data_IF_812211560728
#
_entry.id   IF_812211560728
#
_cell.length_a   1.000
_cell.length_b   1.000
_cell.length_c   1.000
_cell.angle_alpha   90.00
_cell.angle_beta   90.00
_cell.angle_gamma   90.00
#
_symmetry.space_group_name_H-M   'P 1'
#
loop_
_entity.id
_entity.type
_entity.pdbx_description
1 polymer ?
#
# COMPACT_ATOMS: atom_id res chain seq x y z
N UNK A 1 13.10 11.73 -6.26
CA UNK A 1 13.06 11.10 -4.95
C UNK A 1 12.08 10.15 -4.45
N UNK A 2 12.25 8.81 -3.40
CA UNK A 2 11.68 8.06 -3.55
C UNK A 2 10.42 9.08 -2.10
N UNK A 3 9.30 8.19 -2.39
CA UNK A 3 7.88 9.29 -1.65
C UNK A 3 8.15 8.74 -0.02
N UNK A 4 8.07 9.51 0.73
CA UNK A 4 8.44 8.66 2.37
C UNK A 4 7.41 7.86 2.54
N UNK A 5 6.11 7.41 1.97
CA UNK A 5 5.43 6.29 2.56
C UNK A 5 6.04 4.98 1.71
N UNK A 6 6.90 5.02 0.47
CA UNK A 6 7.28 3.96 -0.07
C UNK A 6 8.06 3.14 1.10
N UNK A 7 9.59 3.86 1.40
CA UNK A 7 9.87 2.96 2.86
C UNK A 7 8.67 2.18 3.92
N UNK A 8 7.26 2.81 4.20
CA UNK A 8 6.37 2.45 5.24
C UNK A 8 6.22 0.91 4.46
N UNK A 9 5.05 1.35 3.15
CA UNK A 9 5.08 0.05 2.80
C UNK A 9 5.63 -0.62 2.45
N UNK A 10 6.95 -0.60 1.80
CA UNK A 10 7.78 -1.84 1.92
C UNK A 10 8.08 -2.17 3.24
N UNK A 11 8.53 -2.01 4.60
CA UNK A 11 8.34 -2.68 5.64
C UNK A 11 7.38 -3.70 6.18
N UNK A 12 5.70 -2.73 5.95
CA UNK A 12 4.56 -3.43 6.20
C UNK A 12 4.20 -4.45 5.23
N UNK A 13 4.60 -4.68 4.06
CA UNK A 13 4.66 -5.67 2.88
C UNK A 13 5.45 -7.00 3.21
N UNK A 14 6.47 -6.06 3.54
CA UNK A 14 7.54 -7.36 4.51
C UNK A 14 6.99 -8.33 5.79
N UNK A 15 6.26 -7.55 6.48
CA UNK A 15 5.98 -8.62 7.30
C UNK A 15 4.26 -8.78 7.44
N UNK A 16 3.79 -8.51 6.11
CA UNK A 16 2.27 -9.02 5.92
C UNK A 16 2.10 -9.98 5.18
N UNK A 17 0.98 -10.71 5.82
CA UNK A 17 0.64 -12.08 5.28
C UNK A 17 -0.59 -11.98 4.37
N UNK A 18 -0.76 -13.61 3.90
CA UNK A 18 -2.08 -13.03 3.32
C UNK A 18 -3.75 -12.91 3.84
N UNK A 19 -3.49 -13.54 5.37
CA UNK A 19 -4.51 -13.05 6.16
C UNK A 19 -4.36 -11.95 7.56
N UNK A 20 -3.13 -10.91 6.79
CA UNK A 20 -2.97 -9.92 7.67
C UNK A 20 -2.28 -8.67 6.84
N UNK A 21 -2.88 -7.59 6.54
CA UNK A 21 -2.66 -7.32 5.07
C UNK A 21 -2.15 -5.66 6.08
N UNK A 22 -1.16 -5.76 6.04
CA UNK A 22 -0.29 -4.54 6.91
C UNK A 22 -0.31 -3.49 5.97
N UNK A 23 -0.42 -3.39 5.28
CA UNK A 23 -0.02 -2.17 3.89
C UNK A 23 -1.22 -1.66 3.96
N UNK A 24 -2.25 -2.30 3.59
CA UNK A 24 -3.69 -1.55 3.91
C UNK A 24 -3.88 -1.07 5.19
N UNK A 25 -3.98 -1.64 6.31
CA UNK A 25 -4.00 -0.90 7.43
C UNK A 25 -2.91 0.49 7.81
N UNK A 26 -1.56 0.24 7.42
CA UNK A 26 -0.91 1.57 7.53
C UNK A 26 -1.65 3.00 6.29
N UNK A 27 -1.71 1.85 5.30
CA UNK A 27 -2.86 2.71 4.09
C UNK A 27 -4.10 4.02 4.62
N UNK A 28 -5.03 2.71 5.49
CA UNK A 28 -5.74 3.93 6.00
C UNK A 28 -5.54 4.69 7.09
N UNK A 29 -4.10 3.95 7.84
CA UNK A 29 -3.93 5.14 8.78
C UNK A 29 -3.39 6.36 8.27
N UNK A 30 -2.53 6.30 7.31
CA UNK A 30 -2.76 7.78 7.20
C UNK A 30 -4.02 8.45 6.18
N UNK A 31 -4.91 7.97 5.72
CA UNK A 31 -6.05 8.28 5.48
C UNK A 31 -6.73 8.93 6.30
N UNK A 32 -6.98 8.13 7.78
CA UNK A 32 -7.38 9.04 8.93
C UNK A 32 -5.87 9.96 9.29
N UNK A 33 -5.11 10.30 8.94
CA UNK A 33 -4.04 11.16 9.46
C UNK A 33 -4.11 12.45 8.46
N UNK A 34 -5.05 12.33 7.52
CA UNK A 34 -5.54 13.47 6.46
C UNK A 34 -5.12 13.30 5.30
N UNK A 35 -3.83 12.28 5.05
CA UNK A 35 -3.39 12.39 3.75
C UNK A 35 -4.34 12.05 2.92
N UNK A 36 -4.11 12.62 1.61
CA UNK A 36 -5.35 12.08 0.46
C UNK A 36 -5.13 10.96 -0.17
N UNK A 37 -6.35 10.48 -0.56
CA UNK A 37 -6.11 8.61 -0.76
C UNK A 37 -5.31 9.26 -2.56
N UNK A 38 -5.98 9.62 -3.45
CA UNK A 38 -4.91 9.52 -4.46
C UNK A 38 -3.49 9.64 -3.90
N UNK A 39 -2.85 10.21 -3.20
CA UNK A 39 -1.73 10.33 -2.80
C UNK A 39 -1.17 9.05 -2.76
N UNK A 40 -1.86 8.39 -1.83
CA UNK A 40 -1.68 6.83 -1.32
C UNK A 40 -1.70 6.27 -2.40
N UNK A 41 -2.62 6.02 -2.93
CA UNK A 41 -3.28 4.88 -4.29
C UNK A 41 -1.77 5.03 -5.00
N UNK A 42 -1.47 6.51 -5.63
CA UNK A 42 -0.46 6.65 -6.49
C UNK A 42 1.34 6.24 -5.53
N UNK A 43 1.29 5.51 -4.40
CA UNK A 43 2.34 5.06 -4.08
C UNK A 43 2.20 3.31 -4.12
N UNK A 44 0.95 2.83 -3.82
CA UNK A 44 0.46 1.81 -3.58
C UNK A 44 0.90 0.97 -5.17
N UNK A 45 -0.18 1.81 -6.10
CA UNK A 45 0.42 1.42 -7.52
C UNK A 45 1.72 1.60 -7.82
N UNK A 46 2.26 2.36 -7.87
CA UNK A 46 3.81 2.10 -8.06
C UNK A 46 4.91 1.05 -7.09
N UNK A 47 4.23 0.41 -6.15
CA UNK A 47 4.86 -0.77 -5.34
C UNK A 47 4.32 -1.70 -6.11
N UNK A 48 3.27 -2.07 -6.26
CA UNK A 48 2.62 -2.82 -7.12
C UNK A 48 2.92 -3.03 -8.21
N UNK A 49 3.65 -2.24 -9.04
CA UNK A 49 4.05 -2.35 -10.67
C UNK A 49 5.91 -2.55 -10.39
N UNK A 50 6.51 -2.80 -9.29
CA UNK A 50 7.39 -3.25 -9.05
C UNK A 50 7.96 -4.63 -8.93
N UNK A 51 8.82 -4.87 -8.90
CA UNK A 51 9.43 -6.39 -8.98
C UNK A 51 9.46 -6.87 -7.55
N UNK A 52 8.38 -7.34 -7.08
CA UNK A 52 8.04 -8.32 -6.17
C UNK A 52 7.39 -9.36 -6.44
N UNK A 53 7.47 -10.61 -5.48
CA UNK A 53 6.85 -12.07 -5.28
C UNK A 53 5.19 -11.71 -5.73
N UNK A 54 4.66 -13.24 -5.60
CA UNK A 54 3.12 -13.48 -5.77
C UNK A 54 2.47 -13.10 -4.45
N UNK A 55 3.13 -13.53 -3.67
CA UNK A 55 2.16 -13.46 -2.47
C UNK A 55 2.18 -11.42 -1.88
N UNK A 56 3.56 -10.93 -2.18
CA UNK A 56 3.44 -9.73 -1.92
C UNK A 56 2.46 -8.89 -3.03
N UNK A 57 2.19 -9.32 -4.18
CA UNK A 57 1.49 -8.64 -5.56
C UNK A 57 -0.25 -8.77 -4.86
N UNK A 58 -0.41 -10.07 -3.79
CA UNK A 58 -1.84 -10.25 -3.49
C UNK A 58 -2.20 -8.93 -2.46
N UNK A 59 -1.46 -9.17 -1.46
CA UNK A 59 -1.04 -7.72 -0.58
C UNK A 59 -1.22 -6.52 -1.32
N UNK A 60 -0.60 -6.57 -1.81
CA UNK A 60 -0.37 -4.74 -2.55
C UNK A 60 -1.47 -4.62 -3.48
N UNK A 61 -2.37 -5.78 -4.11
CA UNK A 61 -3.40 -5.46 -5.15
C UNK A 61 -4.51 -5.69 -4.59
N UNK A 62 -4.95 -6.06 -3.01
CA UNK A 62 -6.32 -5.49 -2.22
C UNK A 62 -5.52 -4.02 -1.76
N UNK A 63 -4.87 -3.95 -1.34
CA UNK A 63 -4.60 -2.41 -0.97
C UNK A 63 -4.99 -1.63 -1.70
N UNK A 64 -4.47 -1.91 -3.35
CA UNK A 64 -4.16 -1.06 -4.15
C UNK A 64 -6.29 -0.56 -4.81
N UNK A 65 -6.88 -1.90 -4.44
CA UNK A 65 -8.23 -1.51 -5.03
C UNK A 65 -8.99 -1.11 -4.13
N UNK A 66 -9.10 -1.34 -2.89
CA UNK A 66 -9.33 -0.49 -1.48
C UNK A 66 -9.12 0.91 -2.24
N UNK A 67 -7.98 1.64 -2.15
CA UNK A 67 -7.82 2.43 -2.39
C UNK A 67 -8.01 3.27 -3.35
N UNK A 68 -8.13 2.64 -4.71
CA UNK A 68 -9.12 3.10 -5.97
C UNK A 68 -10.48 3.52 -5.71
N UNK A 69 -11.49 2.88 -4.64
CA UNK A 69 -12.55 3.33 -4.21
C UNK A 69 -13.33 4.56 -3.93
N UNK A 70 -11.84 5.10 -3.54
CA UNK A 70 -11.99 6.50 -2.83
C UNK A 70 -11.64 7.29 -4.10
N UNK A 71 -11.09 6.98 -5.08
CA UNK A 71 -11.21 8.37 -6.43
C UNK A 71 -12.53 8.78 -7.10
#
# INVERSE_FOLDING_TARGET
MTHPFVKMFTTALKESTPMDNLVLKEAERLKAKGYRPEEIHAVLLKLHKGRIDDEEREVLQEAVEEFESYL
#
